data_IF_832585124617
#
_entry.id   IF_832585124617
#
_cell.length_a   1.000
_cell.length_b   1.000
_cell.length_c   1.000
_cell.angle_alpha   90.00
_cell.angle_beta   90.00
_cell.angle_gamma   90.00
#
_symmetry.space_group_name_H-M   'P 1'
#
loop_
_entity.id
_entity.type
_entity.pdbx_description
1 polymer ?
#
# COMPACT_ATOMS: atom_id res chain seq x y z
N UNK A 1 -0.54 13.66 -15.89
CA UNK A 1 0.72 12.44 -15.65
C UNK A 1 -0.58 11.55 -14.45
N UNK A 2 -0.10 10.49 -14.98
CA UNK A 2 -1.46 9.39 -14.07
C UNK A 2 -0.30 9.43 -12.46
N UNK A 3 -0.57 9.21 -11.82
CA UNK A 3 -0.23 8.48 -10.87
C UNK A 3 0.26 7.19 -10.56
N UNK A 4 1.18 7.00 -10.13
CA UNK A 4 1.77 5.23 -9.82
C UNK A 4 2.73 5.24 -8.59
N UNK A 5 2.55 4.49 -8.15
CA UNK A 5 3.38 4.26 -7.44
C UNK A 5 4.90 3.14 -7.87
N UNK A 6 6.19 3.76 -7.81
CA UNK A 6 6.68 3.39 -8.48
C UNK A 6 8.30 2.68 -7.53
N UNK A 7 7.93 2.87 -6.26
CA UNK A 7 8.56 2.25 -5.38
C UNK A 7 7.77 1.29 -3.81
N UNK A 8 7.99 0.73 -3.48
CA UNK A 8 7.12 0.09 -1.92
C UNK A 8 8.66 -1.01 -1.13
N UNK A 9 8.77 -0.53 0.11
CA UNK A 9 9.20 -1.33 1.03
C UNK A 9 8.45 -1.82 2.42
N UNK A 10 8.77 -2.88 3.00
CA UNK A 10 7.87 -3.23 3.78
C UNK A 10 8.71 -3.05 5.00
N UNK A 11 7.67 -2.12 5.82
CA UNK A 11 8.48 -1.73 7.54
C UNK A 11 8.27 -2.24 8.39
N UNK A 12 6.99 -3.15 8.94
CA UNK A 12 6.85 -3.58 9.86
C UNK A 12 5.23 -3.70 10.30
N UNK A 13 4.72 -4.71 10.94
CA UNK A 13 3.09 -5.12 10.99
C UNK A 13 2.84 -4.61 9.91
N UNK A 14 1.99 -3.92 9.16
CA UNK A 14 1.06 -3.48 8.45
C UNK A 14 1.32 -1.94 7.54
N UNK A 15 2.71 -1.94 7.57
CA UNK A 15 3.20 -0.50 7.18
C UNK A 15 4.31 -0.69 6.05
N UNK A 16 4.08 0.21 5.09
CA UNK A 16 5.17 0.11 4.17
C UNK A 16 5.30 1.54 3.85
N UNK A 17 6.53 1.47 3.23
CA UNK A 17 6.90 2.99 2.54
C UNK A 17 6.73 3.27 1.17
N UNK A 18 5.77 3.46 0.55
CA UNK A 18 5.77 3.95 -0.98
C UNK A 18 6.36 5.60 -1.53
N UNK A 19 6.67 5.18 -2.15
CA UNK A 19 7.24 6.49 -2.96
C UNK A 19 6.31 6.32 -4.55
N UNK A 20 6.21 7.71 -4.89
CA UNK A 20 5.22 7.61 -6.17
C UNK A 20 6.00 8.37 -7.27
N UNK A 21 5.46 8.37 -8.12
CA UNK A 21 6.36 9.67 -9.31
C UNK A 21 5.85 10.61 -9.81
N UNK A 22 5.62 11.42 -8.70
CA UNK A 22 4.95 12.72 -8.44
C UNK A 22 5.96 13.63 -7.65
N UNK A 23 6.69 12.45 -6.45
CA UNK A 23 8.03 13.06 -5.51
C UNK A 23 7.35 12.81 -4.64
N UNK A 24 5.65 12.36 -4.20
CA UNK A 24 5.46 12.10 -3.15
C UNK A 24 6.14 10.74 -2.72
N UNK A 25 6.77 10.62 -1.21
CA UNK A 25 6.74 9.40 -0.67
C UNK A 25 6.87 9.73 0.95
N UNK A 26 6.22 8.37 1.69
CA UNK A 26 5.44 8.36 3.39
C UNK A 26 5.78 7.07 3.84
N UNK A 27 5.62 6.43 4.58
CA UNK A 27 5.16 5.62 5.10
C UNK A 27 3.12 5.62 5.53
N UNK A 28 2.70 4.53 5.47
CA UNK A 28 1.20 4.21 5.10
C UNK A 28 1.02 2.77 5.60
N UNK A 29 -0.22 3.27 6.62
CA UNK A 29 -0.39 1.97 7.34
C UNK A 29 -1.75 1.76 6.76
N UNK A 30 -1.59 0.43 6.17
CA UNK A 30 -2.48 -0.32 6.10
C UNK A 30 -3.66 -1.45 6.64
N UNK A 31 -3.50 -0.92 8.00
CA UNK A 31 -3.73 -2.30 9.30
C UNK A 31 -5.66 -1.92 8.59
N UNK A 32 -6.30 -0.83 8.73
CA UNK A 32 -7.70 -0.36 8.99
C UNK A 32 -7.78 -0.96 7.41
N UNK A 33 -7.34 -1.22 6.38
CA UNK A 33 -7.62 -0.95 5.26
C UNK A 33 -7.97 -2.31 4.44
N UNK A 34 -7.41 -3.48 5.67
CA UNK A 34 -7.61 -4.95 5.28
C UNK A 34 -9.23 -5.44 5.29
N UNK A 35 -10.06 -4.89 4.79
CA UNK A 35 -11.30 -5.50 4.75
C UNK A 35 -11.98 -5.90 3.70
N UNK A 36 -12.58 -7.35 3.95
CA UNK A 36 -13.28 -7.34 2.74
C UNK A 36 -12.84 -9.07 2.52
N UNK A 37 -13.26 -10.08 1.96
CA UNK A 37 -12.78 -11.57 1.43
C UNK A 37 -11.56 -11.24 0.69
N UNK A 38 -11.09 -10.29 -0.39
CA UNK A 38 -9.91 -10.68 -1.05
C UNK A 38 -8.60 -9.98 -0.03
N UNK A 39 -9.29 -9.10 1.38
CA UNK A 39 -7.94 -8.71 1.65
C UNK A 39 -7.67 -9.07 2.58
N UNK A 40 -8.71 -10.33 3.54
CA UNK A 40 -8.36 -10.96 4.60
C UNK A 40 -7.57 -11.53 4.92
N UNK A 41 -7.04 -12.20 4.07
CA UNK A 41 -5.41 -12.99 3.71
C UNK A 41 -4.49 -12.17 4.43
N UNK A 42 -4.51 -11.17 3.96
CA UNK A 42 -3.37 -10.43 4.30
C UNK A 42 -3.43 -9.62 5.14
N UNK A 43 -4.08 -9.92 6.20
CA UNK A 43 -4.13 -10.04 7.80
C UNK A 43 -3.02 -10.70 8.31
N UNK A 44 -2.70 -11.74 7.93
CA UNK A 44 -1.77 -12.71 8.18
C UNK A 44 -0.13 -11.85 7.81
N UNK A 45 0.56 -11.33 8.13
CA UNK A 45 1.75 -10.30 7.99
C UNK A 45 2.79 -11.24 7.04
N UNK A 46 2.90 -12.66 7.61
CA UNK A 46 3.51 -13.17 6.19
C UNK A 46 2.93 -12.97 4.35
N UNK A 47 1.77 -12.88 4.84
CA UNK A 47 0.91 -12.74 3.02
C UNK A 47 0.92 -11.47 2.69
N UNK A 48 0.64 -10.41 4.07
CA UNK A 48 0.47 -8.69 3.58
C UNK A 48 2.40 -8.59 3.31
N UNK A 49 3.28 -8.99 3.54
CA UNK A 49 4.52 -8.61 2.88
C UNK A 49 4.96 -9.24 2.09
N UNK A 50 4.51 -10.20 1.11
CA UNK A 50 4.80 -10.50 0.07
C UNK A 50 4.01 -9.59 -1.30
N UNK A 51 3.88 -8.34 -0.97
CA UNK A 51 2.95 -7.80 -2.24
C UNK A 51 4.12 -7.72 -3.17
N UNK A 52 4.12 -6.84 -4.00
CA UNK A 52 4.97 -6.38 -5.73
C UNK A 52 4.15 -5.41 -6.16
N UNK A 53 5.26 -4.73 -6.94
CA UNK A 53 3.96 -3.60 -7.64
C UNK A 53 3.90 -4.03 -9.27
N UNK A 54 2.43 -4.04 -9.51
CA UNK A 54 1.82 -4.80 -10.80
C UNK A 54 0.89 -3.54 -10.72
N UNK A 55 0.70 -3.29 -12.34
CA UNK A 55 0.33 -2.09 -12.69
C UNK A 55 0.11 -1.30 -12.56
N UNK A 56 1.08 -0.68 -12.02
CA UNK A 56 2.30 0.52 -11.36
C UNK A 56 1.13 1.08 -9.70
N UNK A 57 0.97 -0.12 -9.07
CA UNK A 57 0.19 -0.29 -7.51
C UNK A 57 1.03 -0.86 -7.01
N UNK A 58 0.89 -1.18 -6.06
CA UNK A 58 0.82 -2.21 -4.83
C UNK A 58 0.00 -3.41 -5.22
N UNK A 59 0.35 -4.83 -5.23
CA UNK A 59 -0.41 -5.78 -5.28
C UNK A 59 -0.42 -6.87 -4.47
N UNK A 60 -0.92 -7.98 -4.42
CA UNK A 60 -0.45 -9.38 -4.04
C UNK A 60 -0.68 -10.10 -5.08
N UNK A 61 -0.36 -11.25 -4.46
CA UNK A 61 -0.06 -12.92 -5.08
C UNK A 61 -1.83 -13.19 -5.54
N UNK A 62 -2.67 -13.38 -4.55
CA UNK A 62 -3.78 -13.32 -4.26
C UNK A 62 -5.22 -12.38 -5.50
N UNK A 63 -4.27 -11.24 -5.98
CA UNK A 63 -4.89 -10.93 -6.93
C UNK A 63 -5.57 -9.40 -5.73
N UNK A 64 -5.17 -9.32 -5.12
CA UNK A 64 -5.71 -8.03 -4.31
C UNK A 64 -4.83 -7.07 -4.62
N UNK A 65 -4.90 -5.82 -4.85
CA UNK A 65 -4.59 -4.42 -4.97
C UNK A 65 -5.04 -3.09 -4.18
N UNK A 66 -4.37 -2.18 -4.10
CA UNK A 66 -5.15 -0.32 -4.05
C UNK A 66 -4.61 0.68 -4.89
N UNK A 67 -5.43 1.23 -5.25
CA UNK A 67 -5.27 2.05 -6.14
C UNK A 67 -4.40 2.97 -5.94
N UNK A 68 -3.31 3.23 -6.79
CA UNK A 68 -2.13 4.49 -6.04
C UNK A 68 -2.86 5.97 -5.52
N UNK A 69 -3.89 6.28 -6.17
CA UNK A 69 -4.97 7.94 -5.16
C UNK A 69 -5.30 6.83 -3.73
N UNK A 70 -5.31 6.05 -3.93
CA UNK A 70 -5.87 5.92 -2.26
C UNK A 70 -4.80 5.92 -1.69
N UNK A 71 -3.44 5.27 -1.84
CA UNK A 71 -2.80 5.03 -0.93
C UNK A 71 -1.83 6.57 -0.81
N UNK A 72 -2.14 7.25 -2.17
CA UNK A 72 -1.52 8.77 -2.32
C UNK A 72 -2.11 9.74 -1.23
N UNK A 73 -3.26 8.71 -1.19
CA UNK A 73 -4.33 9.65 0.00
C UNK A 73 -3.86 9.55 1.37
N UNK A 74 -3.75 8.38 1.77
CA UNK A 74 -2.92 7.92 3.19
C UNK A 74 -1.62 8.35 3.31
N UNK A 75 -0.80 8.71 2.53
CA UNK A 75 0.60 9.12 2.85
C UNK A 75 0.62 10.48 2.67
N UNK A 76 -0.37 10.91 2.17
CA UNK A 76 -0.57 12.53 1.88
C UNK A 76 -1.80 12.88 3.44
N UNK A 77 -1.79 12.36 3.86
CA UNK A 77 -3.08 12.49 5.03
C UNK A 77 -2.44 13.42 6.02
N UNK A 78 -2.83 14.84 6.90
CA UNK A 78 -2.78 15.24 7.93
C UNK A 78 -2.51 14.14 8.85
N UNK A 79 -1.57 14.24 9.37
CA UNK A 79 -1.35 13.23 10.80
C UNK A 79 -2.06 13.87 12.04
N UNK A 80 -2.99 12.80 11.99
CA UNK A 80 -4.19 13.17 13.36
C UNK A 80 -3.46 12.57 14.81
N UNK A 81 -3.32 13.40 15.40
CA UNK A 81 -3.56 13.45 16.81
C UNK A 81 -4.27 13.25 17.77
#
# INVERSE_FOLDING_TARGET
>A
MFLHVIKARYIGDYRVFVSFNDGTSAEVDLSDSLDGPIFEPLRDVENFRSFSIIGHTLAWPNGADFAPEYLHSLATAPVST
#
